data_IF_303895356812
#
_entry.id   IF_303895356812
#
_cell.length_a   1.000
_cell.length_b   1.000
_cell.length_c   1.000
_cell.angle_alpha   90.00
_cell.angle_beta   90.00
_cell.angle_gamma   90.00
#
_symmetry.space_group_name_H-M   'P 1'
#
loop_
_entity.id
_entity.type
_entity.pdbx_description
1 polymer ?
#
# COMPACT_ATOMS: atom_id res chain seq x y z
N UNK A 1 -12.28 -4.15 -13.28
CA UNK A 1 -11.74 -4.83 -12.30
C UNK A 1 -11.59 -4.16 -11.02
N UNK A 2 -11.29 -4.46 -10.32
CA UNK A 2 -10.29 -3.86 -9.24
C UNK A 2 -8.90 -4.91 -8.81
N UNK A 3 -7.78 -4.00 -8.82
CA UNK A 3 -6.68 -4.57 -8.32
C UNK A 3 -5.74 -3.99 -7.37
N UNK A 4 -5.07 -4.78 -6.35
CA UNK A 4 -4.15 -3.93 -5.74
C UNK A 4 -3.17 -4.31 -6.58
N UNK A 5 -2.11 -2.78 -6.35
CA UNK A 5 -0.89 -2.84 -6.72
C UNK A 5 -0.24 -2.54 -5.62
N UNK A 6 0.72 -3.14 -5.19
CA UNK A 6 1.93 -3.00 -4.04
C UNK A 6 3.19 -3.02 -4.66
N UNK A 7 3.91 -1.32 -4.37
CA UNK A 7 5.07 -1.07 -4.92
C UNK A 7 5.92 -1.61 -4.53
N UNK A 8 6.78 -1.84 -4.39
CA UNK A 8 8.39 -2.39 -3.84
C UNK A 8 9.70 -2.24 -4.36
N UNK A 9 10.92 -2.45 -3.68
CA UNK A 9 12.22 -2.10 -4.39
C UNK A 9 12.90 -2.86 -2.82
N UNK A 10 13.94 -3.20 -3.15
CA UNK A 10 14.89 -4.18 -2.37
C UNK A 10 15.72 -3.61 -1.57
N UNK A 11 16.21 -2.31 -2.83
CA UNK A 11 17.23 -1.02 -1.80
C UNK A 11 16.26 -0.07 -1.16
N UNK A 12 17.01 0.11 -0.06
CA UNK A 12 15.98 1.35 1.13
C UNK A 12 17.49 1.74 1.45
N UNK A 13 17.73 3.15 1.63
CA UNK A 13 18.53 4.28 2.05
C UNK A 13 18.76 4.20 3.80
N UNK A 14 17.66 4.36 4.11
CA UNK A 14 17.39 4.13 5.99
C UNK A 14 17.28 2.88 6.66
N UNK A 15 17.29 1.76 5.63
CA UNK A 15 16.89 0.05 6.31
C UNK A 15 17.31 -0.46 5.30
N UNK A 16 18.79 -0.63 4.78
CA UNK A 16 19.00 -1.81 3.88
C UNK A 16 18.60 -3.06 3.68
N UNK A 17 17.83 -3.25 2.93
CA UNK A 17 16.86 -4.49 2.45
C UNK A 17 16.14 -5.24 3.16
N UNK A 18 15.25 -3.41 3.70
CA UNK A 18 14.38 -3.83 4.84
C UNK A 18 12.92 -4.76 4.40
N UNK A 19 12.76 -4.92 2.69
CA UNK A 19 11.93 -5.40 2.36
C UNK A 19 11.79 -7.24 2.67
N UNK A 20 13.20 -7.46 2.93
CA UNK A 20 13.81 -9.19 3.53
C UNK A 20 14.16 -9.62 4.67
N UNK A 21 13.97 -8.36 5.68
CA UNK A 21 14.06 -8.42 7.23
C UNK A 21 12.82 -9.10 7.53
N UNK A 22 13.27 -10.28 8.48
CA UNK A 22 12.09 -11.31 8.68
C UNK A 22 11.24 -10.93 10.18
N UNK A 23 10.27 -10.07 9.61
CA UNK A 23 9.05 -9.81 10.65
C UNK A 23 8.33 -11.59 11.12
N UNK A 24 9.12 -12.09 12.45
CA UNK A 24 8.23 -13.36 13.04
C UNK A 24 8.26 -14.67 11.82
N UNK A 25 9.64 -14.71 11.59
CA UNK A 25 10.19 -15.86 10.55
C UNK A 25 9.83 -15.29 8.97
N UNK A 26 8.84 -14.59 8.50
CA UNK A 26 8.87 -14.11 7.25
C UNK A 26 9.21 -13.02 6.65
N UNK A 27 9.93 -12.63 5.72
CA UNK A 27 10.29 -11.23 4.77
C UNK A 27 8.98 -10.41 5.03
N UNK A 28 9.60 -9.28 5.60
CA UNK A 28 8.29 -8.22 5.61
C UNK A 28 7.73 -7.68 4.39
N UNK A 29 8.17 -7.66 3.40
CA UNK A 29 6.96 -7.96 2.14
C UNK A 29 6.47 -8.74 2.37
N UNK A 30 6.25 -9.99 2.48
CA UNK A 30 5.69 -11.03 2.85
C UNK A 30 3.98 -10.84 3.76
N UNK A 31 4.93 -10.11 4.75
CA UNK A 31 3.52 -9.73 5.84
C UNK A 31 2.67 -8.37 5.45
N UNK A 32 3.50 -7.87 4.22
CA UNK A 32 2.67 -6.43 3.74
C UNK A 32 1.81 -7.62 2.89
N UNK A 33 1.71 -8.61 2.23
CA UNK A 33 1.06 -8.86 0.93
C UNK A 33 0.12 -9.89 1.80
N UNK A 34 0.69 -10.68 2.78
CA UNK A 34 -0.78 -11.16 3.88
C UNK A 34 -1.79 -10.29 4.39
N UNK A 35 -1.15 -8.89 4.97
CA UNK A 35 -2.12 -8.00 5.10
C UNK A 35 -3.32 -7.49 4.10
N UNK A 36 -2.95 -7.07 2.89
CA UNK A 36 -3.34 -6.87 1.72
C UNK A 36 -4.01 -8.11 0.94
N UNK A 37 -3.93 -9.27 1.50
CA UNK A 37 -5.10 -10.20 0.53
C UNK A 37 -5.86 -10.09 1.24
N UNK A 38 -6.31 -9.41 3.16
CA UNK A 38 -7.62 -9.60 3.84
C UNK A 38 -8.47 -8.22 2.35
N UNK A 39 -7.93 -7.62 1.89
CA UNK A 39 -8.87 -6.76 1.12
C UNK A 39 -9.42 -6.97 -0.01
N UNK A 40 -10.29 -6.90 -0.32
CA UNK A 40 -10.91 -8.04 -1.53
C UNK A 40 -10.66 -6.96 -2.86
N UNK A 41 -9.81 -7.65 -3.89
CA UNK A 41 -10.04 -7.49 -5.03
C UNK A 41 -9.56 -8.58 -5.92
N UNK A 42 -10.25 -8.30 -7.18
CA UNK A 42 -9.63 -9.21 -8.40
C UNK A 42 -8.95 -9.88 -8.34
N UNK A 43 -7.43 -9.08 -8.63
CA UNK A 43 -6.23 -9.25 -8.76
C UNK A 43 -5.11 -8.85 -7.98
N UNK A 44 -4.28 -9.68 -7.51
CA UNK A 44 -2.77 -8.92 -6.89
C UNK A 44 -1.39 -8.73 -7.55
N UNK A 45 -1.07 -7.59 -7.56
CA UNK A 45 0.62 -7.87 -8.01
C UNK A 45 1.18 -6.77 -7.35
N UNK A 46 2.46 -7.82 -7.15
CA UNK A 46 3.36 -6.80 -7.02
C UNK A 46 4.57 -6.10 -8.03
N UNK A 47 4.48 -4.92 -7.94
CA UNK A 47 5.19 -4.17 -8.70
C UNK A 47 6.32 -3.80 -8.43
N UNK A 48 7.24 -4.27 -9.36
CA UNK A 48 9.14 -4.21 -8.59
C UNK A 48 9.98 -3.63 -9.45
N UNK A 49 11.41 -2.75 -9.13
CA UNK A 49 12.22 -2.83 -10.58
C UNK A 49 12.74 -4.39 -10.90
N UNK A 50 13.55 -4.19 -11.80
CA UNK A 50 13.92 -5.41 -12.23
C UNK A 50 15.03 -6.28 -11.47
N UNK A 51 15.61 -5.37 -10.92
CA UNK A 51 16.62 -5.75 -9.84
C UNK A 51 16.18 -6.18 -8.61
N UNK A 52 14.69 -6.22 -8.55
CA UNK A 52 14.31 -6.76 -7.14
C UNK A 52 13.58 -8.65 -7.59
N UNK A 53 13.70 -9.00 -9.18
CA UNK A 53 12.60 -9.77 -9.65
C UNK A 53 12.98 -10.98 -9.24
N UNK A 54 14.40 -11.12 -9.19
CA UNK A 54 14.70 -12.81 -8.76
C UNK A 54 14.61 -12.63 -6.79
N UNK A 55 14.53 -11.45 -5.74
CA UNK A 55 14.25 -11.63 -4.37
C UNK A 55 12.94 -11.71 -3.93
N UNK A 56 11.98 -11.17 -4.71
CA UNK A 56 10.51 -10.88 -4.83
C UNK A 56 9.87 -12.58 -5.63
N UNK A 57 9.94 -12.68 -6.65
CA UNK A 57 9.14 -13.69 -7.22
C UNK A 57 8.55 -14.68 -6.36
N UNK A 58 9.35 -15.74 -5.47
CA UNK A 58 8.93 -17.06 -4.80
C UNK A 58 8.30 -16.52 -3.67
N UNK A 59 8.18 -15.12 -3.23
CA UNK A 59 7.58 -14.41 -2.42
C UNK A 59 6.02 -14.26 -2.82
N UNK A 60 6.05 -13.48 -4.24
CA UNK A 60 4.84 -13.10 -4.29
C UNK A 60 3.70 -14.59 -4.89
N UNK A 61 4.39 -15.50 -5.49
CA UNK A 61 3.77 -16.57 -6.00
C UNK A 61 3.58 -17.37 -4.95
N UNK A 62 4.01 -17.54 -3.45
CA UNK A 62 3.88 -17.76 -2.32
C UNK A 62 2.60 -16.89 -1.62
N UNK A 63 2.44 -15.67 -2.11
CA UNK A 63 1.38 -14.88 -1.72
C UNK A 63 -0.08 -14.74 -2.27
N UNK A 64 0.36 -15.25 -3.36
CA UNK A 64 -0.74 -15.41 -4.74
C UNK A 64 -0.59 -13.67 -5.20
N UNK A 65 0.28 -13.34 -5.62
CA UNK A 65 0.25 -12.37 -6.07
C UNK A 65 0.93 -12.29 -7.45
N UNK A 66 0.53 -11.46 -8.44
CA UNK A 66 1.21 -11.86 -9.63
C UNK A 66 2.63 -10.71 -9.37
N UNK A 67 3.66 -11.33 -10.31
CA UNK A 67 5.00 -10.39 -10.23
C UNK A 67 4.89 -9.28 -11.60
N UNK A 68 5.05 -7.91 -11.59
CA UNK A 68 5.24 -6.93 -12.81
C UNK A 68 6.49 -6.31 -12.25
N UNK A 69 7.40 -6.45 -13.19
CA UNK A 69 8.42 -4.94 -13.43
C UNK A 69 8.45 -4.16 -14.29
N UNK A 70 8.86 -3.08 -14.31
CA UNK A 70 9.13 -2.05 -15.03
C UNK A 70 10.18 -0.73 -14.43
N UNK A 71 10.61 0.43 -15.19
CA UNK A 71 11.21 1.44 -14.48
C UNK A 71 11.80 1.75 -13.22
N UNK A 72 12.91 2.12 -12.70
CA UNK A 72 13.45 1.47 -11.39
C UNK A 72 12.98 3.16 -10.32
N UNK A 73 13.14 4.37 -11.42
CA UNK A 73 12.59 5.76 -10.69
C UNK A 73 11.37 6.33 -11.55
N UNK A 74 10.82 5.77 -12.39
CA UNK A 74 9.48 5.64 -12.30
C UNK A 74 8.26 4.71 -12.00
N UNK A 75 7.59 4.97 -10.90
CA UNK A 75 6.98 4.10 -10.33
C UNK A 75 5.54 4.45 -10.46
N UNK A 76 5.13 5.53 -11.50
CA UNK A 76 3.86 5.58 -12.05
C UNK A 76 3.81 4.95 -13.22
N UNK A 77 4.73 4.66 -13.93
CA UNK A 77 4.79 3.74 -15.02
C UNK A 77 4.77 2.38 -14.69
N UNK A 78 5.07 1.75 -13.43
CA UNK A 78 5.20 0.87 -13.22
C UNK A 78 3.30 0.31 -13.08
N UNK A 79 2.94 1.87 -12.35
CA UNK A 79 1.48 1.21 -12.22
C UNK A 79 0.04 1.34 -13.85
N UNK A 80 0.72 2.00 -14.50
CA UNK A 80 0.49 2.12 -15.43
C UNK A 80 0.80 0.80 -16.45
N UNK A 81 1.65 0.13 -16.86
CA UNK A 81 2.00 -0.89 -17.16
C UNK A 81 0.93 -1.59 -16.79
N UNK A 82 1.18 -2.01 -15.60
CA UNK A 82 0.10 -3.20 -14.57
C UNK A 82 -1.42 -2.69 -15.01
N UNK A 83 -2.33 -1.51 -15.23
CA UNK A 83 -3.35 -1.19 -15.61
C UNK A 83 -3.77 -1.86 -17.25
N UNK A 84 -2.36 -1.88 -18.06
CA UNK A 84 -2.90 -1.77 -19.37
C UNK A 84 -2.90 -3.14 -19.44
N UNK A 85 -1.64 -3.63 -18.83
CA UNK A 85 -1.13 -5.19 -19.71
C UNK A 85 -2.62 -5.89 -18.69
N UNK A 86 -3.44 -5.56 -17.72
CA UNK A 86 -4.12 -6.56 -16.83
C UNK A 86 -5.65 -6.44 -17.20
N UNK A 87 -5.82 -4.60 -17.74
CA UNK A 87 -7.31 -4.64 -18.22
C UNK A 87 -8.11 -3.63 -16.63
N UNK A 88 -6.92 -3.20 -15.66
CA UNK A 88 -7.63 -2.78 -14.41
C UNK A 88 -8.61 -1.74 -14.81
N UNK A 89 -9.32 -0.94 -14.06
CA UNK A 89 -10.49 -0.31 -13.90
C UNK A 89 -10.19 0.96 -12.27
N UNK A 90 -9.86 0.38 -11.36
CA UNK A 90 -9.58 0.16 -10.21
C UNK A 90 -8.19 -0.21 -9.54
N UNK A 91 -7.43 0.82 -9.05
CA UNK A 91 -6.28 0.36 -8.20
C UNK A 91 -6.21 1.03 -6.71
N UNK A 92 -6.14 -0.21 -5.89
CA UNK A 92 -5.90 -0.08 -4.42
C UNK A 92 -4.30 -0.13 -4.44
N UNK A 93 -3.69 1.15 -4.46
CA UNK A 93 -2.55 1.22 -4.08
C UNK A 93 -1.90 1.13 -2.88
N UNK A 94 -0.46 0.20 -2.74
CA UNK A 94 -0.21 -0.25 -1.58
C UNK A 94 1.09 -0.23 -1.19
N UNK A 95 2.33 0.29 -0.21
CA UNK A 95 3.65 0.38 -0.30
C UNK A 95 4.16 -0.58 0.62
N UNK A 96 5.50 -1.40 -0.27
CA UNK A 96 5.93 -2.30 0.60
C UNK A 96 6.82 -2.42 2.19
N UNK A 97 6.64 -1.20 2.73
CA UNK A 97 7.17 -0.96 3.96
C UNK A 97 5.77 -0.70 5.11
N UNK A 98 4.73 -1.37 4.92
CA UNK A 98 2.90 -1.45 5.66
C UNK A 98 3.05 -2.49 6.41
N UNK A 99 3.65 -3.18 7.07
CA UNK A 99 3.20 -4.24 7.16
C UNK A 99 1.95 -4.88 7.66
N UNK A 100 1.05 -3.46 8.43
CA UNK A 100 0.10 -3.61 8.99
C UNK A 100 -0.79 -2.46 8.63
N UNK A 101 -1.33 -2.62 7.25
CA UNK A 101 -2.33 -2.06 6.65
C UNK A 101 -3.93 -2.10 7.24
N UNK A 102 -4.71 -1.69 7.53
CA UNK A 102 -5.70 -1.75 8.04
C UNK A 102 -7.20 -2.11 7.02
N UNK A 103 -6.86 -3.51 6.96
CA UNK A 103 -7.86 -3.98 5.93
C UNK A 103 -9.27 -3.71 5.68
N UNK A 104 -9.88 -3.49 6.70
CA UNK A 104 -11.26 -2.97 7.15
C UNK A 104 -10.94 -1.44 6.66
N UNK A 105 -10.57 -0.97 7.05
CA UNK A 105 -10.43 0.95 6.10
C UNK A 105 -10.45 0.69 5.35
N UNK A 106 -9.14 -0.31 4.47
CA UNK A 106 -8.75 0.18 2.89
C UNK A 106 -10.11 -0.75 2.04
N UNK A 107 -10.99 -1.73 2.27
CA UNK A 107 -12.29 -2.39 2.14
C UNK A 107 -12.55 -0.93 1.97
N UNK A 108 -13.44 -0.36 2.99
CA UNK A 108 -14.15 0.78 3.62
C UNK A 108 -14.03 2.12 2.26
N UNK A 109 -12.78 2.18 1.99
CA UNK A 109 -11.94 3.14 1.43
C UNK A 109 -12.26 2.93 -0.31
N UNK A 110 -12.50 1.93 -0.79
CA UNK A 110 -12.16 1.38 -1.54
C UNK A 110 -14.16 1.40 -2.45
N UNK A 111 -14.78 0.76 -1.01
CA UNK A 111 -16.21 0.72 -1.93
C UNK A 111 -16.90 2.83 -1.78
N UNK A 112 -16.55 3.50 -0.85
CA UNK A 112 -16.94 5.05 -0.75
C UNK A 112 -16.24 5.35 -2.18
N UNK A 113 -15.25 5.03 -2.73
CA UNK A 113 -14.22 5.74 -4.40
C UNK A 113 -15.44 4.99 -5.41
N UNK A 114 -15.82 3.65 -5.38
CA UNK A 114 -16.54 3.33 -6.33
C UNK A 114 -17.82 4.00 -6.10
N UNK A 115 -18.47 4.52 -5.03
CA UNK A 115 -19.70 4.74 -5.10
C UNK A 115 -19.93 6.54 -5.40
N UNK A 116 -18.69 6.87 -4.70
CA UNK A 116 -18.88 8.34 -5.12
C UNK A 116 -18.05 8.60 -6.74
N UNK A 117 -17.80 7.30 -7.33
CA UNK A 117 -17.18 7.70 -8.84
C UNK A 117 -15.90 8.63 -8.40
N UNK A 118 -14.74 8.64 -7.74
CA UNK A 118 -14.17 9.26 -7.42
C UNK A 118 -12.87 8.75 -8.21
N UNK A 119 -12.09 9.76 -8.72
CA UNK A 119 -10.52 9.55 -9.68
C UNK A 119 -9.55 9.05 -8.56
N UNK A 120 -9.41 9.24 -7.07
CA UNK A 120 -8.80 9.22 -6.15
C UNK A 120 -9.48 9.57 -4.68
N UNK A 121 -9.37 8.40 -3.99
CA UNK A 121 -9.28 8.04 -2.67
C UNK A 121 -8.26 8.12 -1.51
N UNK A 122 -8.71 8.31 -0.50
CA UNK A 122 -7.47 8.06 0.53
C UNK A 122 -8.36 8.86 1.54
N UNK A 123 -8.42 7.73 3.15
CA UNK A 123 -8.53 8.72 4.17
C UNK A 123 -7.15 9.24 4.72
N UNK A 124 -7.57 10.64 5.62
CA UNK A 124 -6.11 11.08 6.10
C UNK A 124 -6.40 10.92 7.72
N UNK A 125 -5.81 11.41 8.53
CA UNK A 125 -5.75 11.02 10.05
C UNK A 125 -5.44 9.46 9.98
N UNK A 126 -5.31 8.91 9.30
CA UNK A 126 -5.03 7.22 9.97
C UNK A 126 -3.88 7.50 10.27
N UNK A 127 -3.55 5.83 11.27
CA UNK A 127 -1.99 6.16 11.53
C UNK A 127 -0.99 5.74 10.15
N UNK A 128 0.30 6.51 10.98
CA UNK A 128 0.74 6.33 9.38
C UNK A 128 1.65 5.01 8.99
N UNK A 129 1.46 5.09 8.13
CA UNK A 129 1.70 3.22 7.88
C UNK A 129 0.24 2.19 7.54
N UNK A 130 -1.13 2.32 8.03
CA UNK A 130 -2.47 2.05 8.28
C UNK A 130 -3.11 2.19 6.93
N UNK A 131 -3.05 3.13 5.96
CA UNK A 131 -4.06 3.41 4.39
C UNK A 131 -3.63 2.75 3.27
N UNK A 132 -5.03 2.45 2.77
CA UNK A 132 -4.04 2.68 0.95
C UNK A 132 -4.48 3.86 0.67
N UNK A 133 -4.56 3.85 -1.31
CA UNK A 133 -5.06 5.01 -1.97
C UNK A 133 -6.10 3.98 -2.81
N UNK A 134 -7.00 4.33 -3.03
CA UNK A 134 -8.11 3.88 -4.14
C UNK A 134 -8.00 4.81 -5.51
N UNK A 135 -7.81 4.48 -6.46
CA UNK A 135 -7.74 5.35 -7.31
C UNK A 135 -8.13 4.30 -8.92
N UNK A 136 -8.67 5.63 -9.29
CA UNK A 136 -9.67 5.19 -11.24
C UNK A 136 -8.19 4.39 -11.98
N UNK A 137 -8.26 3.43 -12.80
CA UNK A 137 -7.17 3.42 -13.94
C UNK A 137 -7.54 4.45 -14.45
N UNK A 138 -8.03 5.21 -15.32
CA UNK A 138 -8.08 6.15 -16.25
C UNK A 138 -7.61 7.45 -15.38
N UNK A 139 -7.59 8.01 -14.47
CA UNK A 139 -6.87 8.89 -13.56
C UNK A 139 -5.37 8.98 -13.64
N UNK A 140 -4.83 7.73 -13.25
CA UNK A 140 -3.62 6.98 -13.57
C UNK A 140 -2.83 7.39 -14.57
N UNK A 141 -3.83 6.62 -15.77
CA UNK A 141 -3.26 6.59 -17.06
C UNK A 141 -3.05 8.00 -17.39
N UNK A 142 -4.39 9.08 -17.10
CA UNK A 142 -3.57 10.72 -17.50
C UNK A 142 -2.79 10.88 -16.61
N UNK A 143 -2.30 10.74 -15.54
CA UNK A 143 -1.29 11.17 -14.84
C UNK A 143 -0.31 10.71 -15.06
N UNK A 144 0.02 9.42 -16.15
CA UNK A 144 1.12 9.18 -16.69
C UNK A 144 1.43 9.76 -17.65
N UNK A 145 0.61 10.75 -18.49
CA UNK A 145 0.65 11.13 -19.74
C UNK A 145 1.43 12.46 -19.11
N UNK A 146 0.88 13.19 -18.09
CA UNK A 146 0.74 15.06 -17.84
C UNK A 146 1.82 14.83 -16.83
N UNK A 147 2.12 13.96 -15.82
CA UNK A 147 2.95 14.50 -14.71
C UNK A 147 4.33 14.06 -15.12
N UNK A 148 5.28 15.17 -14.82
CA UNK A 148 6.38 16.09 -15.29
C UNK A 148 7.24 15.99 -14.13
N UNK A 149 7.04 15.58 -13.14
CA UNK A 149 7.99 16.07 -11.79
C UNK A 149 8.48 14.96 -11.51
N UNK A 150 9.58 14.35 -11.08
CA UNK A 150 10.49 13.12 -10.55
C UNK A 150 9.42 12.88 -9.27
N UNK A 151 8.90 13.58 -8.35
CA UNK A 151 8.56 12.97 -6.87
C UNK A 151 7.00 12.77 -7.27
N UNK A 152 5.89 13.61 -8.61
CA UNK A 152 4.62 12.83 -9.14
C UNK A 152 4.99 11.55 -9.89
N UNK A 153 6.34 11.42 -10.47
CA UNK A 153 6.33 9.67 -10.58
C UNK A 153 6.48 8.80 -9.82
N UNK A 154 7.37 9.13 -8.58
CA UNK A 154 7.84 8.43 -7.67
C UNK A 154 7.03 8.13 -6.69
N UNK A 155 6.09 9.05 -6.35
CA UNK A 155 4.81 9.31 -5.45
C UNK A 155 3.58 8.34 -6.11
N UNK A 156 3.27 8.37 -6.95
CA UNK A 156 2.03 8.02 -8.06
C UNK A 156 0.93 8.89 -7.89
N UNK A 157 0.14 9.33 -6.84
CA UNK A 157 -0.43 10.06 -6.57
C UNK A 157 -0.88 11.62 -6.33
N UNK A 158 0.60 11.87 -6.11
CA UNK A 158 0.69 13.80 -6.00
C UNK A 158 0.41 14.54 -7.30
N UNK A 159 0.26 14.01 -8.71
CA UNK A 159 -0.55 14.58 -9.23
C UNK A 159 -1.44 14.66 -9.45
N UNK A 160 -2.54 13.70 -8.77
CA UNK A 160 -4.10 13.94 -8.96
C UNK A 160 -4.57 14.69 -8.13
N UNK A 161 -4.00 14.61 -6.95
CA UNK A 161 -4.58 15.46 -5.50
C UNK A 161 -3.75 16.80 -5.81
N UNK A 162 -3.30 17.03 -6.37
CA UNK A 162 -2.56 18.75 -6.58
C UNK A 162 -3.04 18.95 -7.83
N UNK A 163 -4.15 18.40 -8.45
CA UNK A 163 -4.97 18.91 -9.61
C UNK A 163 -6.73 18.80 -9.52
N UNK A 164 -7.07 19.41 -8.09
CA UNK A 164 -8.44 18.73 -7.74
C UNK A 164 -9.79 19.38 -8.52
N UNK A 165 -9.04 20.33 -9.53
CA UNK A 165 -9.56 21.09 -10.75
C UNK A 165 -9.79 20.07 -12.24
N UNK A 166 -8.94 18.80 -12.06
CA UNK A 166 -8.99 18.21 -12.93
C UNK A 166 -9.58 16.67 -13.06
N UNK A 167 -9.64 16.56 -11.82
CA UNK A 167 -10.06 14.80 -10.88
C UNK A 167 -10.96 14.75 -10.06
N UNK A 168 -11.80 14.37 -9.47
CA UNK A 168 -12.68 14.14 -8.42
C UNK A 168 -11.93 12.99 -7.14
N UNK A 169 -12.11 14.25 -6.42
CA UNK A 169 -10.60 13.92 -5.19
C UNK A 169 -11.79 13.47 -3.57
N UNK A 170 -11.46 12.55 -3.61
CA UNK A 170 -12.01 12.15 -1.82
C UNK A 170 -11.29 12.04 -0.82
N UNK A 171 -10.76 12.57 0.06
CA UNK A 171 -10.01 12.86 0.85
C UNK A 171 -10.49 13.25 2.41
N UNK A 172 -11.58 12.10 2.66
CA UNK A 172 -12.35 12.49 4.02
C UNK A 172 -11.15 12.62 5.47
N UNK A 173 -11.41 12.61 6.66
CA UNK A 173 -11.05 12.30 7.54
C UNK A 173 -11.13 10.78 8.04
N UNK A 174 -10.11 10.30 8.49
CA UNK A 174 -10.89 8.68 9.02
C UNK A 174 -11.90 8.37 10.09
N UNK A 175 -12.92 7.76 9.94
CA UNK A 175 -13.81 7.15 10.80
C UNK A 175 -13.06 7.14 12.28
N UNK A 176 -13.86 7.54 13.32
CA UNK A 176 -13.57 7.78 14.94
C UNK A 176 -13.08 6.29 15.31
N UNK A 177 -13.12 5.58 14.55
CA UNK A 177 -12.57 4.02 15.42
C UNK A 177 -11.06 4.03 14.40
N UNK A 178 -10.39 4.56 13.43
CA UNK A 178 -9.57 4.85 13.16
C UNK A 178 -8.50 5.77 13.01
N UNK A 179 -9.52 6.89 13.88
CA UNK A 179 -8.66 8.23 13.58
C UNK A 179 -7.21 7.86 14.64
N UNK A 180 -6.63 8.14 14.23
CA UNK A 180 -4.69 8.11 15.31
C UNK A 180 -4.02 8.28 14.41
N UNK A 181 -3.71 9.79 13.83
CA UNK A 181 -3.05 10.72 13.01
C UNK A 181 -1.41 10.27 14.03
N UNK A 182 -1.05 10.38 15.37
CA UNK A 182 0.10 10.46 16.40
C UNK A 182 0.55 8.96 16.13
N UNK A 183 0.06 7.80 15.51
CA UNK A 183 0.61 6.77 15.58
C UNK A 183 1.20 6.37 14.06
N UNK A 184 2.47 5.46 14.50
CA UNK A 184 3.37 5.56 13.13
C UNK A 184 3.64 3.95 13.37
N UNK A 185 3.20 3.27 12.17
CA UNK A 185 2.78 1.58 12.09
C UNK A 185 3.70 1.46 10.70
N UNK A 186 4.27 1.99 9.82
CA UNK A 186 5.28 1.78 8.61
C UNK A 186 6.47 1.53 9.33
N UNK A 187 7.13 0.80 8.36
CA UNK A 187 8.71 0.50 8.71
C UNK A 187 10.05 1.17 7.32
N UNK A 188 10.75 2.25 7.96
CA UNK A 188 11.34 2.85 8.01
C UNK A 188 12.61 3.03 8.06
N UNK A 189 13.18 2.69 9.67
CA UNK A 189 14.06 2.48 10.15
C UNK A 189 14.62 1.41 11.39
N UNK A 190 15.14 1.05 11.55
CA UNK A 190 15.56 -0.04 12.95
C UNK A 190 14.77 0.19 13.42
N UNK A 191 14.39 1.41 14.36
CA UNK A 191 13.54 1.48 15.28
C UNK A 191 11.92 1.30 14.93
N UNK A 192 11.74 1.53 13.43
CA UNK A 192 10.28 1.36 13.26
C UNK A 192 10.22 -0.53 12.89
N UNK A 193 11.42 -0.67 12.68
CA UNK A 193 11.31 -2.10 12.36
C UNK A 193 11.10 -3.12 14.31
N UNK A 194 11.95 -2.48 14.90
CA UNK A 194 11.78 -3.46 16.68
C UNK A 194 10.36 -3.04 17.22
N UNK A 195 10.45 -1.90 16.52
CA UNK A 195 8.68 -1.71 17.39
C UNK A 195 7.86 -2.78 16.28
N UNK A 196 8.03 -2.82 14.97
CA UNK A 196 6.87 -4.06 14.31
C UNK A 196 6.90 -4.92 14.79
N UNK A 197 8.22 -5.53 15.47
CA UNK A 197 8.27 -7.18 15.75
C UNK A 197 7.09 -7.54 17.00
N UNK A 198 7.36 -6.07 17.95
CA UNK A 198 6.74 -5.86 19.14
C UNK A 198 4.94 -6.12 18.66
N UNK A 199 4.74 -5.30 18.14
CA UNK A 199 3.48 -5.32 17.63
C UNK A 199 3.25 -6.19 16.94
N UNK A 200 3.63 -7.07 15.80
CA UNK A 200 3.37 -7.98 15.15
C UNK A 200 3.14 -9.53 16.07
N UNK A 201 4.11 -9.59 17.43
CA UNK A 201 4.30 -10.89 18.19
C UNK A 201 2.56 -10.84 18.98
N UNK A 202 2.26 -8.86 19.51
CA UNK A 202 0.90 -9.05 20.17
C UNK A 202 -0.46 -9.30 19.19
N UNK A 203 0.05 -9.31 18.20
CA UNK A 203 -1.29 -9.34 16.87
C UNK A 203 -1.60 -10.79 16.66
N UNK A 204 -0.55 -11.51 16.53
CA UNK A 204 -0.23 -13.08 16.15
C UNK A 204 -1.00 -13.91 15.93
N UNK A 205 -1.63 -14.28 17.32
CA UNK A 205 -2.81 -15.05 17.70
C UNK A 205 -4.28 -13.98 17.22
N UNK A 206 -4.43 -13.15 17.00
CA UNK A 206 -5.97 -12.36 17.64
C UNK A 206 -6.75 -12.47 15.86
N UNK A 207 -7.44 -13.35 16.12
CA UNK A 207 -8.61 -13.37 14.95
C UNK A 207 -8.86 -12.32 13.71
N UNK A 208 -8.64 -11.50 14.20
CA UNK A 208 -8.66 -10.18 13.40
C UNK A 208 -7.76 -9.29 13.64
N UNK A 209 -6.46 -9.70 12.88
CA UNK A 209 -4.75 -8.88 13.27
C UNK A 209 -4.71 -7.97 12.26
N UNK A 210 -5.41 -8.16 11.20
CA UNK A 210 -5.72 -7.13 9.91
C UNK A 210 -6.94 -5.95 10.08
N UNK A 211 -7.56 -6.02 11.22
CA UNK A 211 -8.36 -4.75 11.42
C UNK A 211 -7.74 -3.78 12.29
N UNK A 212 -8.31 -2.47 11.23
CA UNK A 212 -7.67 -0.91 12.24
C UNK A 212 -7.60 -1.16 13.82
N UNK A 213 -8.91 -1.43 14.40
CA UNK A 213 -8.99 -1.15 15.74
C UNK A 213 -8.59 -2.50 16.69
N UNK A 214 -8.47 -3.73 15.90
CA UNK A 214 -7.34 -4.75 16.82
C UNK A 214 -6.24 -4.11 17.02
N UNK A 215 -5.28 -4.03 15.40
CA UNK A 215 -4.01 -3.43 15.47
C UNK A 215 -4.17 -1.77 16.73
N UNK A 216 -4.68 -1.11 16.40
CA UNK A 216 -4.61 0.30 17.17
C UNK A 216 -4.43 -0.22 18.95
N UNK A 217 -5.37 -1.33 19.27
CA UNK A 217 -5.66 -1.77 20.77
C UNK A 217 -4.47 -2.37 20.66
N UNK A 218 -4.00 -3.20 20.19
CA UNK A 218 -2.74 -3.64 20.35
C UNK A 218 -1.26 -2.90 20.34
N UNK A 219 -1.19 -1.61 19.65
CA UNK A 219 -0.35 -0.84 19.71
C UNK A 219 -0.24 0.04 20.80
N UNK A 220 -1.60 -0.18 21.52
CA UNK A 220 -1.70 1.31 22.24
C UNK A 220 -1.11 0.45 23.96
N UNK A 221 -0.65 -0.89 23.84
CA UNK A 221 -0.69 -1.64 24.82
C UNK A 221 1.53 -1.95 24.65
N UNK A 222 1.83 -1.67 23.94
CA UNK A 222 3.63 -1.77 23.84
C UNK A 222 4.18 -0.39 23.60
N UNK A 223 3.20 0.62 23.18
CA UNK A 223 3.65 1.87 23.48
C UNK A 223 3.22 2.89 24.77
#
# INVERSE_FOLDING_TARGET
>A
MTAIVLQARIDSTRLPGKSLLLLDGQPLIFRVMEALNQVPADIRILACPEDSLSSFSSLAQKADFQILTGPKEDVLERYCMAIRKYSIDRVIRATGDNPFVFADAAASLNDEAVSLKADYAGYTELPYGAGVESVAASALLRACEQAKLPSEREHVCPYLYNHPEMFNIHRPAAPARWYYPDIRITVDTQEDFDRAKELYAALKNEPNRHNGETIIKKYAKIC
#
